data_IF_684033377402
#
_entry.id   IF_684033377402
#
_cell.length_a   1.000
_cell.length_b   1.000
_cell.length_c   1.000
_cell.angle_alpha   90.00
_cell.angle_beta   90.00
_cell.angle_gamma   90.00
#
_symmetry.space_group_name_H-M   'P 1'
#
loop_
_entity.id
_entity.type
_entity.pdbx_description
1 polymer ?
#
# COMPACT_ATOMS: atom_id res chain seq x y z
N UNK A 1 6.78 25.28 8.22
CA UNK A 1 7.38 26.07 7.41
C UNK A 1 6.58 27.63 7.41
N UNK A 2 4.98 27.67 7.76
CA UNK A 2 4.26 28.63 7.74
C UNK A 2 4.91 29.38 9.49
N UNK A 3 5.24 28.87 10.41
CA UNK A 3 5.52 29.45 11.78
C UNK A 3 7.38 30.17 11.84
N UNK A 4 7.65 30.12 10.21
CA UNK A 4 9.05 30.72 10.56
C UNK A 4 8.79 32.19 10.29
N UNK A 5 9.76 33.22 10.62
CA UNK A 5 9.47 34.60 9.86
C UNK A 5 9.72 34.79 8.64
N UNK A 6 9.51 36.15 8.25
CA UNK A 6 9.47 35.72 6.55
C UNK A 6 10.96 35.61 5.89
N UNK A 7 12.10 36.58 6.75
CA UNK A 7 13.50 36.25 6.52
C UNK A 7 13.96 35.03 6.37
N UNK A 8 13.69 34.31 7.48
CA UNK A 8 14.83 32.62 7.13
C UNK A 8 14.00 31.90 6.24
N UNK A 9 12.55 32.18 5.69
CA UNK A 9 12.54 31.41 5.18
C UNK A 9 13.20 31.09 3.33
N UNK A 10 13.58 32.39 2.93
CA UNK A 10 14.34 31.70 1.42
C UNK A 10 15.70 31.32 2.08
N UNK A 11 16.32 31.79 3.28
CA UNK A 11 17.49 30.76 3.60
C UNK A 11 16.96 28.88 3.79
N UNK A 12 15.95 28.95 4.24
CA UNK A 12 15.44 27.52 4.25
C UNK A 12 15.24 26.75 3.24
N UNK A 13 14.98 27.36 2.10
CA UNK A 13 14.50 27.12 0.37
C UNK A 13 15.92 27.10 -0.02
N UNK A 14 16.60 27.89 0.38
CA UNK A 14 18.25 27.93 -0.34
C UNK A 14 19.01 26.67 0.43
N UNK A 15 18.77 26.20 1.26
CA UNK A 15 19.66 25.11 2.16
C UNK A 15 18.35 24.31 1.31
N UNK A 16 17.18 24.26 1.26
CA UNK A 16 16.86 22.65 0.51
C UNK A 16 17.13 22.81 -0.72
N UNK A 17 17.49 23.47 -1.45
CA UNK A 17 17.78 23.57 -3.16
C UNK A 17 19.05 23.19 -3.03
N UNK A 18 19.93 23.46 -2.04
CA UNK A 18 21.79 23.37 -1.93
C UNK A 18 21.49 21.29 -1.92
N UNK A 19 20.71 20.94 -0.77
CA UNK A 19 20.57 19.47 -0.49
C UNK A 19 20.26 19.00 -1.45
N UNK A 20 19.24 19.62 -2.28
CA UNK A 20 19.00 18.75 -3.47
C UNK A 20 19.85 18.62 -4.67
N UNK A 21 20.67 20.11 -4.66
CA UNK A 21 21.67 19.78 -5.58
C UNK A 21 23.04 18.82 -5.04
N UNK A 22 23.09 18.71 -3.81
CA UNK A 22 24.13 17.86 -3.53
C UNK A 22 23.58 16.34 -3.46
N UNK A 23 22.39 16.16 -3.19
CA UNK A 23 22.09 14.94 -3.60
C UNK A 23 21.94 14.01 -4.97
N UNK A 24 21.43 15.13 -5.56
CA UNK A 24 21.48 15.20 -6.97
C UNK A 24 22.90 14.77 -7.72
N UNK A 25 23.94 15.56 -7.04
CA UNK A 25 25.73 15.03 -7.05
C UNK A 25 26.29 13.93 -6.81
N UNK A 26 25.62 13.37 -5.47
CA UNK A 26 25.63 12.31 -5.08
C UNK A 26 25.17 11.34 -5.99
N UNK A 27 23.90 11.17 -5.96
CA UNK A 27 22.91 10.18 -6.94
C UNK A 27 23.58 10.20 -8.24
N UNK A 28 24.42 11.10 -8.85
CA UNK A 28 25.29 11.07 -10.07
C UNK A 28 26.62 10.38 -9.97
N UNK A 29 27.34 10.75 -8.67
CA UNK A 29 28.70 10.40 -8.66
C UNK A 29 28.53 8.88 -7.77
N UNK A 30 27.80 8.57 -7.33
CA UNK A 30 27.86 7.01 -6.42
C UNK A 30 26.35 6.13 -6.70
N UNK A 31 26.12 6.08 -7.79
CA UNK A 31 24.87 5.42 -8.79
C UNK A 31 23.43 5.41 -7.64
N UNK A 32 22.83 4.45 -8.69
CA UNK A 32 21.47 4.89 -8.55
C UNK A 32 20.86 4.01 -7.26
N UNK A 33 21.71 3.70 -6.69
CA UNK A 33 21.40 2.76 -5.01
C UNK A 33 20.94 3.56 -3.90
N UNK A 34 21.76 5.10 -3.82
CA UNK A 34 20.45 5.84 -2.91
C UNK A 34 19.56 6.50 -3.39
N UNK A 35 19.06 6.62 -5.13
CA UNK A 35 18.05 6.42 -5.45
C UNK A 35 16.64 5.22 -5.43
N UNK A 36 17.33 4.62 -5.67
CA UNK A 36 16.23 2.75 -5.21
C UNK A 36 15.80 2.82 -3.42
N UNK A 37 17.14 3.09 -2.70
CA UNK A 37 16.59 3.03 -0.96
C UNK A 37 15.49 4.84 -1.12
N UNK A 38 15.69 5.90 -1.51
CA UNK A 38 14.58 7.06 -1.93
C UNK A 38 13.35 6.55 -2.31
N UNK A 39 13.54 5.90 -3.48
CA UNK A 39 12.00 5.31 -4.07
C UNK A 39 11.49 4.46 -2.93
N UNK A 40 11.72 3.81 -2.46
CA UNK A 40 11.45 2.90 -1.42
C UNK A 40 10.96 3.65 -0.32
N UNK A 41 11.66 4.73 0.67
CA UNK A 41 11.32 5.26 1.44
C UNK A 41 10.07 6.37 1.08
N UNK A 42 10.16 6.61 -0.19
CA UNK A 42 8.58 7.16 -0.84
C UNK A 42 7.38 6.58 -0.74
N UNK A 43 8.14 5.43 -1.43
CA UNK A 43 6.36 4.28 -1.36
C UNK A 43 6.22 4.17 -0.01
N UNK A 44 6.85 3.49 0.80
CA UNK A 44 6.70 3.33 2.13
C UNK A 44 5.93 4.20 2.70
N UNK A 45 6.19 5.11 2.93
CA UNK A 45 6.30 6.36 3.02
C UNK A 45 4.67 6.76 2.87
N UNK A 46 4.48 6.99 1.50
CA UNK A 46 2.98 7.22 0.79
C UNK A 46 1.60 6.47 1.74
N UNK A 47 2.32 4.68 1.45
CA UNK A 47 1.66 3.64 2.19
C UNK A 47 1.20 3.60 3.24
N UNK A 48 2.14 4.39 4.69
CA UNK A 48 1.79 4.54 5.99
C UNK A 48 1.14 5.68 5.53
N UNK A 49 1.64 6.76 5.43
CA UNK A 49 0.37 8.23 5.22
C UNK A 49 -0.65 7.46 4.77
N UNK A 50 -1.03 6.70 3.61
CA UNK A 50 -2.49 6.26 3.49
C UNK A 50 -3.15 5.67 4.12
N UNK A 51 -2.61 4.58 4.63
CA UNK A 51 -3.10 3.71 5.95
C UNK A 51 -3.43 4.96 7.00
N UNK A 52 -2.41 5.56 7.39
CA UNK A 52 -3.03 6.89 8.52
C UNK A 52 -3.94 7.56 8.32
N UNK A 53 -4.22 7.83 7.10
CA UNK A 53 -4.82 8.70 6.64
C UNK A 53 -6.57 8.50 6.62
N UNK A 54 -6.48 6.99 6.24
CA UNK A 54 -7.23 5.83 6.52
C UNK A 54 -8.30 5.92 7.43
N UNK A 55 -7.15 5.28 8.43
CA UNK A 55 -7.21 5.47 9.60
C UNK A 55 -8.27 6.51 10.51
N UNK A 56 -7.22 7.74 10.41
CA UNK A 56 -8.01 9.13 10.77
C UNK A 56 -9.07 9.23 10.34
N UNK A 57 -9.34 9.22 8.93
CA UNK A 57 -10.89 9.38 8.33
C UNK A 57 -12.00 8.47 8.93
N UNK A 58 -11.91 7.17 8.91
CA UNK A 58 -12.74 5.88 9.47
C UNK A 58 -12.70 6.02 10.64
N UNK A 59 -11.82 6.78 11.70
CA UNK A 59 -11.96 6.03 12.70
C UNK A 59 -11.45 7.82 13.77
N UNK A 60 -11.90 9.16 13.47
CA UNK A 60 -12.01 10.22 13.81
C UNK A 60 -11.44 10.68 15.31
N UNK A 61 -10.84 11.06 15.29
CA UNK A 61 -10.38 11.27 17.18
C UNK A 61 -9.32 9.33 17.67
N UNK A 62 -10.15 9.28 17.06
CA UNK A 62 -8.90 7.70 17.77
C UNK A 62 -7.83 7.44 17.21
N UNK A 63 -6.86 7.38 18.44
CA UNK A 63 -4.95 7.03 17.54
C UNK A 63 -5.21 5.42 17.66
N UNK A 64 -4.31 5.09 16.49
CA UNK A 64 -3.82 3.26 16.30
C UNK A 64 -3.38 3.02 17.72
N UNK A 65 -2.49 3.66 18.45
CA UNK A 65 -1.97 3.05 19.82
C UNK A 65 -2.70 3.76 20.95
N UNK A 66 -4.45 3.98 20.99
CA UNK A 66 -4.69 4.03 22.10
C UNK A 66 -5.69 2.64 21.76
N UNK A 67 -6.05 2.15 20.97
CA UNK A 67 -6.75 0.57 20.76
C UNK A 67 -5.34 -0.48 20.94
N UNK A 68 -5.08 -0.67 22.33
CA UNK A 68 -4.27 -1.57 22.39
C UNK A 68 -4.67 -2.90 21.88
N UNK A 69 -5.97 -3.19 21.95
CA UNK A 69 -6.43 -4.85 21.80
C UNK A 69 -6.09 -5.00 19.85
N UNK A 70 -6.48 -3.69 19.38
CA UNK A 70 -6.41 -3.84 18.17
C UNK A 70 -4.75 -3.90 17.26
N UNK A 71 -3.88 -3.18 18.09
CA UNK A 71 -2.68 -2.79 17.76
C UNK A 71 -1.85 -4.21 18.21
N UNK A 72 -2.23 -5.11 19.73
CA UNK A 72 -1.82 -6.06 19.54
C UNK A 72 -2.13 -7.58 18.79
N UNK A 73 -3.13 -7.21 18.61
CA UNK A 73 -3.22 -8.67 17.61
C UNK A 73 -2.93 -8.49 15.95
N UNK A 74 -3.31 -6.98 16.12
CA UNK A 74 -1.87 -6.99 14.63
C UNK A 74 -0.68 -7.27 14.38
N UNK A 75 -0.05 -6.74 15.77
CA UNK A 75 1.48 -7.33 15.80
C UNK A 75 1.50 -8.32 16.14
N UNK A 76 1.38 -9.20 17.03
CA UNK A 76 0.95 -10.76 17.40
C UNK A 76 1.03 -11.10 15.92
N UNK A 77 -0.19 -11.41 15.48
CA UNK A 77 -0.56 -11.77 14.07
C UNK A 77 -0.04 -11.61 13.17
N UNK A 78 0.77 -10.73 12.84
CA UNK A 78 1.94 -10.01 11.97
C UNK A 78 2.97 -11.18 12.17
N UNK A 79 3.27 -10.66 13.51
CA UNK A 79 4.34 -11.51 13.45
C UNK A 79 4.28 -13.17 13.42
N UNK A 80 3.37 -13.49 13.94
CA UNK A 80 3.07 -15.31 13.48
C UNK A 80 2.69 -15.61 12.11
N UNK A 81 2.07 -14.59 11.61
CA UNK A 81 2.01 -14.65 10.49
C UNK A 81 3.34 -14.88 9.02
N UNK A 82 4.07 -14.10 9.42
CA UNK A 82 5.64 -13.93 8.70
C UNK A 82 6.36 -14.78 9.05
N UNK A 83 6.23 -15.22 10.84
CA UNK A 83 7.30 -16.37 11.22
C UNK A 83 6.25 -18.00 10.57
N UNK A 84 5.03 -17.85 10.01
CA UNK A 84 4.56 -19.24 9.06
C UNK A 84 4.75 -19.03 7.63
N UNK A 85 5.20 -18.01 6.85
CA UNK A 85 5.11 -17.89 6.24
C UNK A 85 6.80 -17.70 5.61
N UNK A 86 7.77 -17.59 6.50
CA UNK A 86 9.24 -17.85 6.61
C UNK A 86 9.28 -19.21 6.42
N UNK A 87 8.85 -19.81 7.61
CA UNK A 87 8.90 -21.48 7.81
C UNK A 87 8.52 -22.16 6.41
N UNK A 88 7.38 -21.97 5.82
CA UNK A 88 6.83 -22.31 4.38
C UNK A 88 7.86 -22.36 3.44
N UNK A 89 8.21 -21.26 3.42
CA UNK A 89 9.41 -20.80 2.28
C UNK A 89 10.74 -21.55 2.16
N UNK A 90 11.51 -21.09 3.64
CA UNK A 90 12.69 -21.50 3.86
C UNK A 90 12.20 -23.34 3.26
N UNK A 91 11.31 -24.19 4.00
CA UNK A 91 11.26 -25.48 3.96
C UNK A 91 10.85 -26.56 3.00
N UNK A 92 10.45 -25.34 1.97
CA UNK A 92 9.96 -25.87 0.56
C UNK A 92 11.13 -26.09 0.07
N UNK A 93 11.19 -26.93 -0.66
CA UNK A 93 11.92 -27.80 -1.07
C UNK A 93 11.71 -27.64 -3.56
N UNK A 94 10.40 -27.09 -3.50
CA UNK A 94 10.24 -27.47 -4.31
C UNK A 94 9.88 -26.21 -5.52
N UNK A 95 9.40 -26.35 -6.94
CA UNK A 95 8.79 -25.35 -7.73
C UNK A 95 8.22 -24.23 -7.43
N UNK A 96 9.32 -22.99 -7.73
CA UNK A 96 8.60 -21.63 -7.56
C UNK A 96 7.48 -21.54 -8.72
N UNK A 97 6.43 -20.71 -8.38
CA UNK A 97 5.70 -20.25 -9.71
C UNK A 97 6.03 -19.60 -10.66
N UNK A 98 5.92 -19.25 -12.17
CA UNK A 98 6.58 -18.59 -12.79
C UNK A 98 6.31 -16.86 -12.24
N UNK A 99 5.27 -16.51 -11.66
CA UNK A 99 5.32 -15.28 -11.23
C UNK A 99 6.31 -14.71 -10.23
N UNK A 100 6.37 -16.20 -9.00
CA UNK A 100 7.63 -15.28 -8.33
C UNK A 100 8.69 -15.18 -8.95
N UNK A 101 9.40 -15.94 -9.75
CA UNK A 101 10.42 -16.01 -10.60
C UNK A 101 10.83 -14.58 -11.10
N UNK A 102 9.24 -14.36 -11.74
CA UNK A 102 9.25 -12.97 -12.47
C UNK A 102 9.05 -12.06 -12.06
N UNK A 103 8.93 -11.83 -10.62
CA UNK A 103 9.40 -10.86 -9.78
C UNK A 103 10.33 -10.18 -9.02
N UNK A 104 11.49 -11.54 -9.02
CA UNK A 104 12.95 -11.89 -8.67
C UNK A 104 13.64 -11.40 -9.66
N UNK A 105 13.37 -11.78 -10.82
CA UNK A 105 14.12 -11.45 -11.91
C UNK A 105 14.23 -10.12 -12.03
N UNK A 106 12.61 -9.54 -12.22
CA UNK A 106 12.54 -8.05 -12.54
C UNK A 106 12.96 -7.25 -11.20
N UNK A 107 13.44 -7.72 -9.89
CA UNK A 107 14.16 -7.29 -8.65
C UNK A 107 15.57 -7.19 -9.18
N UNK A 108 15.92 -8.17 -9.74
CA UNK A 108 17.92 -8.61 -10.02
C UNK A 108 17.70 -7.42 -11.28
N UNK A 109 16.84 -6.93 -12.15
CA UNK A 109 16.83 -6.04 -13.22
C UNK A 109 16.89 -4.38 -12.91
N UNK A 110 16.11 -4.09 -11.88
CA UNK A 110 15.83 -2.86 -11.02
C UNK A 110 17.31 -2.71 -10.10
N UNK A 111 18.04 -3.62 -9.39
CA UNK A 111 19.36 -3.37 -8.84
C UNK A 111 20.31 -3.75 -10.01
N UNK A 112 20.51 -4.31 -11.01
CA UNK A 112 21.70 -3.93 -12.07
C UNK A 112 21.70 -2.52 -12.98
N UNK A 113 19.82 -2.12 -12.79
CA UNK A 113 20.07 -0.62 -13.73
C UNK A 113 20.27 -0.18 -12.94
N UNK A 114 20.06 -0.07 -11.80
CA UNK A 114 20.15 1.02 -10.64
C UNK A 114 22.33 0.96 -10.35
N UNK A 115 22.42 0.35 -10.30
CA UNK A 115 23.83 -0.49 -10.28
C UNK A 115 24.90 0.39 -11.48
N UNK A 116 24.74 0.63 -12.34
CA UNK A 116 24.89 1.16 -13.90
C UNK A 116 25.07 2.78 -13.53
N UNK A 117 23.58 3.27 -13.60
CA UNK A 117 23.35 5.06 -13.29
C UNK A 117 22.21 5.00 -12.75
N UNK A 118 22.27 6.11 -12.35
CA UNK A 118 20.69 6.31 -11.55
C UNK A 118 19.73 6.92 -13.00
N UNK A 119 20.09 7.49 -13.53
CA UNK A 119 19.23 7.91 -15.34
C UNK A 119 19.01 6.24 -16.04
N UNK A 120 19.91 5.30 -15.90
CA UNK A 120 18.99 4.05 -16.69
C UNK A 120 18.34 3.74 -16.13
N UNK A 121 18.64 3.05 -14.32
CA UNK A 121 17.59 2.65 -13.59
C UNK A 121 16.10 3.39 -13.53
N UNK A 122 16.20 4.69 -13.56
CA UNK A 122 15.05 5.74 -13.94
C UNK A 122 14.22 5.57 -15.27
N UNK A 123 14.93 5.06 -16.61
CA UNK A 123 14.52 4.54 -17.79
C UNK A 123 14.10 3.75 -17.98
N UNK A 124 14.91 2.44 -17.15
CA UNK A 124 13.96 0.69 -16.97
C UNK A 124 12.55 1.16 -16.11
N UNK A 125 13.02 1.55 -15.26
CA UNK A 125 11.94 1.62 -14.22
C UNK A 125 10.57 2.58 -15.01
N UNK A 126 10.57 3.29 -15.36
CA UNK A 126 9.74 4.20 -16.28
C UNK A 126 9.16 3.39 -17.74
N UNK A 127 10.11 2.69 -18.59
CA UNK A 127 9.70 1.85 -19.76
C UNK A 127 8.91 0.84 -19.30
N UNK A 128 9.56 0.07 -18.02
CA UNK A 128 8.80 -0.74 -17.39
C UNK A 128 7.41 -0.35 -17.44
N UNK A 129 6.78 0.70 -16.45
CA UNK A 129 5.68 1.17 -16.10
C UNK A 129 4.99 1.31 -17.54
N UNK A 130 5.28 2.07 -18.60
CA UNK A 130 4.47 2.53 -19.55
C UNK A 130 4.30 1.43 -20.40
N UNK A 131 4.90 0.40 -20.61
CA UNK A 131 5.28 -0.91 -21.25
C UNK A 131 4.22 -2.03 -20.89
N UNK A 132 3.10 -1.75 -19.56
CA UNK A 132 2.72 -2.45 -19.04
C UNK A 132 3.37 -3.67 -18.25
N UNK A 133 4.34 -3.84 -17.85
CA UNK A 133 5.04 -4.47 -17.39
C UNK A 133 5.52 -3.85 -15.77
N UNK A 134 4.48 -3.64 -15.28
CA UNK A 134 3.85 -2.97 -13.84
C UNK A 134 4.32 -4.20 -12.66
N UNK A 135 5.21 -4.73 -12.92
CA UNK A 135 6.15 -5.68 -11.96
C UNK A 135 6.98 -5.15 -10.93
N UNK A 136 7.42 -4.28 -11.49
CA UNK A 136 8.62 -3.32 -11.37
C UNK A 136 8.00 -2.10 -10.20
N UNK A 137 7.00 -1.62 -10.05
CA UNK A 137 6.07 -0.73 -9.34
C UNK A 137 6.41 -1.70 -7.74
N UNK A 138 5.89 -3.01 -7.53
CA UNK A 138 6.25 -3.54 -6.06
C UNK A 138 7.80 -3.90 -6.04
N UNK A 139 8.33 -4.02 -6.65
CA UNK A 139 9.45 -4.28 -6.35
C UNK A 139 10.14 -3.05 -5.77
N UNK A 140 9.68 -1.68 -5.89
CA UNK A 140 10.00 -0.80 -5.21
C UNK A 140 9.62 -1.04 -3.53
N UNK A 141 8.96 -1.46 -3.14
CA UNK A 141 8.55 -1.68 -1.87
C UNK A 141 8.97 -2.93 -1.21
N UNK A 142 10.21 -3.84 -1.95
CA UNK A 142 10.78 -4.75 -1.32
C UNK A 142 12.14 -4.14 -1.40
N UNK A 143 12.63 -3.42 -2.08
CA UNK A 143 14.33 -3.11 -2.59
C UNK A 143 15.16 -2.98 -1.46
N UNK A 144 14.51 -2.52 -0.29
CA UNK A 144 15.58 -2.02 0.83
C UNK A 144 15.78 -2.92 1.84
N UNK A 145 14.69 -4.13 2.28
CA UNK A 145 14.69 -5.54 2.82
C UNK A 145 15.51 -6.48 2.10
N UNK A 146 15.47 -6.49 0.64
CA UNK A 146 15.93 -7.10 -0.27
C UNK A 146 17.83 -6.84 -0.18
N UNK A 147 18.23 -5.98 -0.06
CA UNK A 147 19.14 -5.31 -0.13
C UNK A 147 20.39 -6.16 1.30
N UNK A 148 19.53 -6.00 2.53
CA UNK A 148 19.90 -6.62 3.91
C UNK A 148 19.75 -8.37 3.52
N UNK A 149 19.16 -9.14 2.60
CA UNK A 149 18.76 -10.32 2.98
C UNK A 149 19.23 -11.21 1.67
N UNK A 150 20.50 -10.52 1.04
CA UNK A 150 21.24 -11.26 -0.03
C UNK A 150 20.07 -11.59 -1.32
N UNK A 151 21.00 -11.98 -2.16
CA UNK A 151 20.06 -12.45 -3.87
C UNK A 151 19.91 -13.57 -3.86
N UNK A 152 19.30 -14.27 -2.41
CA UNK A 152 18.43 -15.57 -2.85
C UNK A 152 17.06 -15.53 -2.92
N UNK A 153 16.18 -16.26 -3.75
CA UNK A 153 14.67 -16.10 -4.23
C UNK A 153 13.97 -16.72 -2.84
N UNK A 154 14.35 -17.68 -1.93
CA UNK A 154 13.76 -17.70 -0.29
C UNK A 154 13.88 -15.96 -0.03
N UNK A 155 14.82 -15.43 0.20
CA UNK A 155 14.93 -13.83 1.33
C UNK A 155 14.03 -13.03 0.54
N UNK A 156 14.33 -12.95 -0.87
CA UNK A 156 13.10 -12.29 -1.40
C UNK A 156 12.09 -12.99 -1.09
N UNK A 157 11.41 -14.08 -1.14
CA UNK A 157 9.80 -14.30 -1.01
C UNK A 157 9.62 -13.69 0.71
N UNK A 158 10.54 -14.12 1.63
CA UNK A 158 10.15 -13.60 2.64
C UNK A 158 9.90 -11.99 2.88
N UNK A 159 11.08 -11.37 2.18
CA UNK A 159 11.01 -9.62 2.05
C UNK A 159 9.77 -9.37 1.82
N UNK A 160 9.11 -10.27 0.38
CA UNK A 160 7.91 -9.79 -0.02
C UNK A 160 6.85 -9.59 0.58
N UNK A 161 6.78 -10.80 1.85
CA UNK A 161 5.51 -11.37 2.64
C UNK A 161 5.36 -10.14 3.43
N UNK A 162 7.07 -9.87 4.20
CA UNK A 162 6.84 -8.65 5.17
C UNK A 162 6.14 -7.76 4.60
N UNK A 163 6.77 -7.11 3.19
CA UNK A 163 5.90 -6.15 3.03
C UNK A 163 4.57 -5.81 2.16
N UNK A 164 4.34 -7.00 2.01
CA UNK A 164 3.06 -7.01 1.63
C UNK A 164 2.11 -6.98 2.19
N UNK A 165 1.85 -8.03 3.13
CA UNK A 165 1.37 -9.00 3.98
C UNK A 165 0.90 -8.05 5.53
N UNK A 166 2.14 -7.47 6.19
CA UNK A 166 2.02 -6.86 7.00
C UNK A 166 0.94 -5.39 6.90
N UNK A 167 1.04 -4.91 5.95
CA UNK A 167 0.07 -3.67 5.41
C UNK A 167 -1.43 -3.95 5.00
N UNK A 168 -1.25 -5.27 4.70
CA UNK A 168 -2.53 -5.93 4.41
C UNK A 168 -3.62 -6.23 5.52
N UNK A 169 -2.59 -7.01 6.43
CA UNK A 169 -3.75 -7.14 7.69
C UNK A 169 -3.82 -6.18 8.21
N UNK A 170 -3.06 -5.62 8.49
CA UNK A 170 -3.48 -3.97 9.02
C UNK A 170 -4.61 -3.47 8.46
N UNK A 171 -4.73 -3.54 7.10
CA UNK A 171 -5.98 -2.59 6.77
C UNK A 171 -7.35 -3.64 6.13
N UNK A 172 -7.06 -5.03 6.18
CA UNK A 172 -8.21 -5.59 6.92
C UNK A 172 -8.74 -5.91 7.93
N UNK A 173 -7.89 -5.42 8.83
CA UNK A 173 -8.18 -5.51 10.35
C UNK A 173 -8.60 -4.30 10.70
N UNK A 174 -8.70 -3.00 10.22
CA UNK A 174 -9.32 -1.78 10.20
C UNK A 174 -10.74 -2.32 9.81
N UNK A 175 -10.63 -2.75 8.20
CA UNK A 175 -12.10 -3.42 8.30
C UNK A 175 -13.13 -4.31 9.40
N UNK A 176 -12.22 -4.90 9.94
CA UNK A 176 -13.06 -5.73 11.23
C UNK A 176 -13.75 -4.51 11.97
N UNK A 177 -12.43 -4.16 12.62
CA UNK A 177 -12.87 -2.87 13.40
C UNK A 177 -14.49 -2.11 12.45
N UNK A 178 -14.12 -1.75 11.69
CA UNK A 178 -14.85 -1.01 11.49
C UNK A 178 -16.53 -1.48 11.07
N UNK A 179 -16.94 -3.33 10.72
CA UNK A 179 -17.64 -3.34 10.97
C UNK A 179 -18.24 -4.69 12.37
N UNK A 180 -17.09 -3.78 13.27
CA UNK A 180 -17.14 -4.45 14.98
C UNK A 180 -17.97 -2.94 15.48
N UNK A 181 -17.72 -2.19 14.86
CA UNK A 181 -18.73 -1.06 15.57
C UNK A 181 -20.01 -1.03 14.92
N UNK A 182 -20.37 -1.69 13.88
CA UNK A 182 -21.67 -1.48 13.67
C UNK A 182 -22.40 -2.93 14.32
N UNK A 183 -21.80 -3.64 15.22
CA UNK A 183 -22.36 -4.75 15.78
C UNK A 183 -22.35 -4.59 17.30
N UNK A 184 -23.51 -4.66 18.04
CA UNK A 184 -23.93 -4.57 19.18
C UNK A 184 -23.41 -5.11 20.39
N UNK A 185 -23.13 -5.92 20.63
CA UNK A 185 -21.90 -6.98 20.79
C UNK A 185 -20.65 -7.79 20.81
N UNK A 186 -20.03 -6.57 20.21
CA UNK A 186 -18.91 -7.61 20.00
C UNK A 186 -17.52 -7.13 20.63
N UNK A 187 -17.40 -8.48 21.43
CA UNK A 187 -16.29 -8.51 22.07
C UNK A 187 -15.29 -8.30 21.40
N UNK A 188 -14.02 -7.13 21.66
CA UNK A 188 -13.20 -6.73 20.55
C UNK A 188 -11.67 -7.53 21.12
N UNK A 189 -12.10 -7.79 22.16
CA UNK A 189 -10.65 -8.85 22.76
C UNK A 189 -10.45 -10.00 22.41
N UNK A 190 -11.63 -10.63 21.70
CA UNK A 190 -11.69 -11.82 21.01
C UNK A 190 -11.70 -11.95 19.52
N UNK A 191 -12.57 -10.87 19.06
CA UNK A 191 -13.10 -10.91 17.58
C UNK A 191 -11.86 -10.17 16.80
N UNK A 192 -10.85 -9.49 17.57
CA UNK A 192 -9.85 -8.98 16.43
C UNK A 192 -8.41 -10.04 16.67
N UNK A 193 -8.21 -10.82 17.32
CA UNK A 193 -7.09 -12.00 17.34
C UNK A 193 -7.90 -13.09 16.90
N UNK A 194 -9.04 -13.29 16.48
CA UNK A 194 -9.65 -14.30 15.37
C UNK A 194 -9.89 -14.04 14.00
N UNK A 195 -10.32 -12.68 14.10
CA UNK A 195 -9.97 -12.41 12.55
C UNK A 195 -8.20 -12.24 12.02
N UNK A 196 -7.06 -12.02 12.98
CA UNK A 196 -5.59 -12.05 12.58
C UNK A 196 -5.63 -13.36 12.24
N UNK A 197 -6.22 -14.87 13.01
CA UNK A 197 -5.66 -16.00 13.09
C UNK A 197 -6.86 -16.65 11.58
N UNK A 198 -7.77 -16.18 11.53
CA UNK A 198 -8.37 -16.55 10.28
C UNK A 198 -7.26 -15.79 8.80
N UNK A 199 -7.27 -14.44 8.78
CA UNK A 199 -6.38 -14.13 7.91
C UNK A 199 -4.79 -14.51 7.90
N UNK A 200 -4.37 -15.07 8.57
CA UNK A 200 -2.73 -15.36 8.95
C UNK A 200 -2.89 -17.21 8.15
N UNK A 201 -4.10 -17.76 8.84
CA UNK A 201 -4.05 -19.12 8.35
C UNK A 201 -5.02 -20.02 7.28
N UNK A 202 -5.05 -18.75 6.54
CA UNK A 202 -6.48 -19.05 5.59
C UNK A 202 -5.48 -19.33 4.69
N UNK A 203 -5.69 -20.85 3.94
CA UNK A 203 -5.04 -21.22 2.55
C UNK A 203 -4.80 -20.40 0.92
N UNK A 204 -6.45 -19.73 1.35
CA UNK A 204 -6.23 -18.55 -0.15
C UNK A 204 -5.22 -17.40 0.38
N UNK A 205 -4.45 -16.92 1.34
CA UNK A 205 -3.73 -15.96 1.65
C UNK A 205 -2.50 -16.52 2.10
N UNK A 206 -2.07 -17.47 2.18
CA UNK A 206 -0.94 -18.47 2.42
C UNK A 206 -0.27 -18.50 1.35
N UNK A 207 -1.26 -19.27 0.34
CA UNK A 207 -0.60 -19.49 -1.22
C UNK A 207 -0.17 -18.23 -2.03
N UNK A 208 -0.86 -17.08 -1.83
CA UNK A 208 0.22 -16.21 -2.57
C UNK A 208 1.43 -15.31 -2.08
N UNK A 209 1.24 -15.84 -0.80
CA UNK A 209 2.60 -15.63 0.20
C UNK A 209 3.46 -16.24 -0.23
N UNK A 210 3.35 -17.53 -0.51
CA UNK A 210 4.25 -18.37 -0.52
C UNK A 210 4.96 -18.98 -1.74
N UNK A 211 3.93 -18.48 -2.77
CA UNK A 211 4.60 -18.03 -4.47
C UNK A 211 4.66 -16.52 -4.88
N UNK A 212 5.14 -15.84 -3.60
CA UNK A 212 5.53 -14.43 -4.19
C UNK A 212 4.23 -13.30 -5.13
N UNK A 213 3.41 -13.67 -4.77
CA UNK A 213 2.33 -12.81 -5.67
C UNK A 213 1.62 -11.79 -4.79
N UNK A 214 1.60 -10.64 -6.10
CA UNK A 214 1.19 -9.10 -5.23
C UNK A 214 -0.06 -8.88 -4.68
N UNK A 215 -1.13 -9.72 -4.86
CA UNK A 215 -2.43 -9.85 -4.57
C UNK A 215 -2.54 -9.71 -3.48
N UNK A 216 -2.05 -9.86 -2.34
CA UNK A 216 -1.70 -9.51 -0.90
C UNK A 216 -1.67 -7.68 -1.13
N UNK A 217 -0.43 -7.68 -1.87
CA UNK A 217 -0.55 -6.02 -1.81
C UNK A 217 -1.83 -5.11 -2.04
N UNK A 218 -2.34 -5.94 -3.70
CA UNK A 218 -3.49 -5.16 -3.90
C UNK A 218 -4.73 -5.14 -3.16
N UNK A 219 -4.96 -6.04 -2.21
CA UNK A 219 -6.16 -6.62 -1.10
C UNK A 219 -5.83 -5.30 -0.10
N UNK A 220 -4.38 -4.76 0.35
CA UNK A 220 -4.70 -3.93 0.92
C UNK A 220 -5.18 -2.41 0.44
N UNK A 221 -4.61 -2.18 -0.90
CA UNK A 221 -5.69 -0.57 -1.69
C UNK A 221 -6.70 -1.29 -1.64
N UNK A 222 -7.40 -2.17 -1.92
CA UNK A 222 -8.80 -2.42 -2.15
C UNK A 222 -9.74 -2.50 -0.80
N UNK A 223 -8.75 -2.70 0.34
CA UNK A 223 -9.36 -2.55 1.69
C UNK A 223 -9.60 -1.14 2.05
N UNK A 224 -8.13 0.00 1.66
CA UNK A 224 -8.60 1.01 1.70
C UNK A 224 -9.32 2.17 1.02
N UNK A 225 -9.46 1.31 -0.31
CA UNK A 225 -10.90 1.93 -1.44
C UNK A 225 -12.13 1.93 -0.54
N UNK A 226 -12.38 0.75 -0.11
CA UNK A 226 -13.52 0.26 0.38
C UNK A 226 -14.05 0.85 1.68
N UNK A 227 -12.91 1.47 2.39
CA UNK A 227 -13.06 1.87 3.57
C UNK A 227 -13.45 3.49 3.77
N UNK A 228 -12.42 3.82 2.85
CA UNK A 228 -12.79 5.45 2.36
C UNK A 228 -14.11 5.57 1.54
N UNK A 229 -14.86 5.00 0.98
CA UNK A 229 -16.07 4.91 0.32
C UNK A 229 -17.16 4.51 1.55
N UNK A 230 -17.18 3.69 2.77
CA UNK A 230 -17.52 3.22 3.29
C UNK A 230 -19.08 4.14 3.71
N UNK A 231 -19.12 5.44 2.96
CA UNK A 231 -20.37 6.25 4.00
C UNK A 231 -21.23 6.82 2.86
N UNK A 232 -20.81 6.33 1.55
CA UNK A 232 -21.87 6.41 0.36
C UNK A 232 -22.78 7.65 -0.08
N UNK A 233 -21.22 9.05 0.65
CA UNK A 233 -22.27 10.11 0.38
C UNK A 233 -21.19 11.10 -0.13
N UNK A 234 -21.27 10.80 -1.48
CA UNK A 234 -20.36 11.44 -2.06
C UNK A 234 -20.51 13.44 -2.50
N UNK A 235 -21.39 13.58 -2.20
CA UNK A 235 -21.33 15.23 -2.15
C UNK A 235 -20.53 15.65 -0.72
N UNK A 236 -20.15 14.89 0.34
CA UNK A 236 -19.75 15.26 1.44
C UNK A 236 -17.91 14.63 1.28
N UNK A 237 -17.51 14.41 0.12
CA UNK A 237 -16.31 13.71 0.07
C UNK A 237 -15.46 15.23 0.19
N UNK A 238 -14.51 14.64 1.03
CA UNK A 238 -13.51 16.00 1.12
C UNK A 238 -12.42 15.62 0.27
N UNK A 239 -11.79 17.03 -0.48
CA UNK A 239 -10.63 16.71 -1.80
C UNK A 239 -9.46 15.70 -1.16
N UNK A 240 -8.65 15.77 0.02
CA UNK A 240 -7.91 14.79 0.59
C UNK A 240 -8.62 13.44 0.26
N UNK A 241 -9.73 13.01 0.38
CA UNK A 241 -10.32 12.00 0.70
C UNK A 241 -10.24 11.11 -0.76
N UNK A 242 -10.41 12.51 -1.54
CA UNK A 242 -10.69 11.59 -3.11
C UNK A 242 -9.49 11.26 -3.43
N UNK A 243 -8.43 12.34 -3.38
CA UNK A 243 -6.80 11.93 -3.92
C UNK A 243 -6.42 10.79 -2.86
N UNK A 244 -7.05 10.61 -1.99
CA UNK A 244 -6.36 9.14 -1.04
C UNK A 244 -7.63 8.13 -1.75
N UNK A 245 -8.28 7.89 -2.22
CA UNK A 245 -9.03 7.12 -3.19
C UNK A 245 -8.75 7.12 -4.57
N UNK A 246 -7.85 8.22 -5.19
CA UNK A 246 -7.43 8.50 -6.11
C UNK A 246 -5.62 7.30 -6.50
N UNK A 247 -5.48 7.92 -5.35
CA UNK A 247 -3.69 6.67 -5.09
C UNK A 247 -4.27 5.91 -5.03
N UNK A 248 -4.91 6.00 -4.41
CA UNK A 248 -5.22 3.93 -3.71
C UNK A 248 -5.69 3.42 -5.27
N UNK A 249 -6.49 3.83 -5.82
CA UNK A 249 -6.75 3.12 -6.85
C UNK A 249 -5.69 3.04 -8.34
N UNK A 250 -4.70 4.15 -7.96
CA UNK A 250 -3.70 4.18 -9.42
C UNK A 250 -2.74 2.90 -8.38
N UNK A 251 -2.64 2.80 -7.15
CA UNK A 251 -1.44 1.71 -6.71
C UNK A 251 -2.07 0.62 -7.04
N UNK A 252 -3.51 0.22 -6.89
CA UNK A 252 -4.05 -1.28 -6.78
C UNK A 252 -4.23 -1.76 -8.62
N UNK A 253 -4.27 -0.05 -9.60
CA UNK A 253 -3.69 -0.97 -11.10
C UNK A 253 -2.13 -1.34 -11.29
N UNK A 254 -1.39 -0.39 -10.64
CA UNK A 254 -0.18 -0.87 -10.95
C UNK A 254 0.39 -1.84 -10.34
N UNK A 255 -0.06 -2.29 -9.22
CA UNK A 255 -0.20 -3.82 -8.69
C UNK A 255 -0.22 -5.23 -9.48
N UNK A 256 -1.52 -5.49 -10.21
CA UNK A 256 -1.72 -5.69 -10.89
C UNK A 256 -3.01 -6.01 -12.11
N UNK A 257 -2.64 -5.86 -13.33
CA UNK A 257 -4.12 -5.65 -14.37
C UNK A 257 -5.14 -6.23 -14.34
N UNK A 258 -5.23 -7.23 -13.44
CA UNK A 258 -6.20 -7.70 -13.05
C UNK A 258 -7.20 -7.30 -12.33
N UNK A 259 -6.93 -6.24 -11.05
CA UNK A 259 -7.46 -5.30 -10.21
C UNK A 259 -8.39 -4.43 -11.20
N UNK A 260 -8.06 -4.21 -12.28
CA UNK A 260 -9.12 -2.93 -13.19
C UNK A 260 -10.60 -4.09 -13.34
N UNK A 261 -10.52 -5.42 -13.53
CA UNK A 261 -12.03 -5.73 -13.27
C UNK A 261 -13.12 -5.28 -11.82
N UNK A 262 -11.88 -5.66 -10.85
CA UNK A 262 -12.04 -4.95 -9.65
C UNK A 262 -13.15 -3.86 -9.23
N UNK A 263 -11.83 -2.86 -9.71
CA UNK A 263 -11.85 -1.60 -9.75
C UNK A 263 -13.29 -1.18 -10.29
N UNK A 264 -13.56 -1.53 -12.07
CA UNK A 264 -15.06 -1.60 -12.73
C UNK A 264 -15.97 -1.46 -11.78
N UNK A 265 -16.05 -3.22 -11.26
CA UNK A 265 -17.15 -3.42 -10.43
C UNK A 265 -17.62 -3.16 -9.42
N UNK A 266 -16.45 -2.50 -8.10
CA UNK A 266 -16.54 -1.54 -7.03
C UNK A 266 -16.86 -0.23 -7.28
N UNK A 267 -16.51 0.44 -8.56
CA UNK A 267 -17.27 1.69 -8.66
C UNK A 267 -18.74 2.12 -9.39
N UNK A 268 -18.76 0.86 -10.29
CA UNK A 268 -20.17 0.69 -10.30
C UNK A 268 -21.55 -0.04 -9.35
N UNK A 269 -21.02 -0.54 -8.37
CA UNK A 269 -21.80 -0.79 -7.13
C UNK A 269 -21.48 0.82 -6.43
N UNK A 270 -20.45 0.93 -6.33
CA UNK A 270 -20.56 2.42 -5.46
C UNK A 270 -21.20 3.76 -6.28
N UNK A 271 -21.04 4.14 -7.23
CA UNK A 271 -21.63 5.38 -7.82
C UNK A 271 -23.39 4.78 -7.54
N UNK A 272 -23.75 3.75 -8.01
CA UNK A 272 -25.13 2.66 -7.59
C UNK A 272 -25.94 3.02 -6.09
N UNK A 273 -25.16 3.04 -5.37
CA UNK A 273 -25.29 2.91 -3.74
C UNK A 273 -25.35 4.54 -3.64
N UNK A 274 -24.51 5.26 -4.21
CA UNK A 274 -24.73 6.44 -3.93
C UNK A 274 -25.73 7.40 -4.89
N UNK A 275 -26.32 6.90 -6.06
CA UNK A 275 -27.22 7.04 -6.70
C UNK A 275 -28.38 7.03 -5.67
N UNK A 276 -28.45 5.82 -5.87
CA UNK A 276 -30.00 5.63 -4.66
C UNK A 276 -30.17 5.74 -3.60
N UNK A 277 -28.92 6.60 -2.75
CA UNK A 277 -28.87 6.83 -1.64
C UNK A 277 -29.24 8.46 -1.87
N UNK A 278 -28.91 9.18 -3.16
CA UNK A 278 -29.07 10.35 -3.23
C UNK A 278 -30.53 10.63 -3.69
N UNK A 279 -31.47 9.76 -4.21
CA UNK A 279 -33.07 9.27 -4.26
C UNK A 279 -33.69 9.67 -3.14
N UNK A 280 -33.07 8.64 -2.54
CA UNK A 280 -33.96 8.30 -1.00
C UNK A 280 -33.82 9.78 0.02
N UNK A 281 -32.61 10.06 0.08
CA UNK A 281 -32.31 11.62 0.55
C UNK A 281 -32.91 12.58 0.19
N UNK A 282 -33.52 12.95 -1.13
CA UNK A 282 -33.38 13.71 -2.30
C UNK A 282 -32.37 15.10 -2.71
N UNK A 283 -31.18 14.35 -2.53
CA UNK A 283 -30.32 15.32 -2.93
C UNK A 283 -29.25 14.71 -4.53
N UNK A 284 -30.34 14.03 -5.17
CA UNK A 284 -30.28 13.79 -6.58
C UNK A 284 -28.87 14.90 -7.07
N UNK A 285 -29.82 16.35 -7.44
CA UNK A 285 -29.22 16.83 -7.97
C UNK A 285 -27.79 17.34 -7.81
N UNK A 286 -27.88 17.96 -6.21
CA UNK A 286 -26.39 18.18 -5.83
C UNK A 286 -25.61 17.34 -5.83
N UNK A 287 -25.90 16.04 -5.85
CA UNK A 287 -24.89 14.63 -6.13
C UNK A 287 -24.25 14.80 -7.43
N UNK A 288 -25.29 14.82 -8.64
CA UNK A 288 -24.69 14.70 -9.85
C UNK A 288 -24.13 15.55 -10.40
N UNK A 289 -24.05 17.04 -9.77
CA UNK A 289 -23.70 18.08 -9.44
C UNK A 289 -22.22 18.00 -9.36
N UNK A 290 -21.90 17.12 -8.02
CA UNK A 290 -20.85 16.90 -7.69
C UNK A 290 -19.99 15.78 -8.66
N UNK A 291 -21.19 15.08 -9.08
CA UNK A 291 -19.82 13.86 -9.47
C UNK A 291 -19.55 14.23 -10.91
N UNK A 292 -19.84 15.35 -11.49
CA UNK A 292 -19.69 16.13 -12.67
C UNK A 292 -18.24 16.97 -12.87
N UNK A 293 -18.19 17.63 -11.64
CA UNK A 293 -17.08 18.71 -10.99
C UNK A 293 -15.75 17.72 -11.10
N UNK A 294 -15.79 16.40 -10.76
CA UNK A 294 -14.71 15.48 -10.23
C UNK A 294 -14.51 13.93 -11.07
#
# INVERSE_FOLDING_TARGET
>A
LRALPAGPRWLAYGVLLLCAILVGGVITAYGGMLLVVLMWAVCMGGLCLLLHFTWQTVFPGQRVAQDKTFLRSWLAGSAVGVAVIAALVCYRQTVYSDDAINYFAKQTLLFGSFGQSGFYGIHVLLESLLTADYKMFMNLFISVPYLFTGRSINAFMVCYAITCFVPMWFALLMGAKYLAQQLPACHTALYYPLCMAVMVLWPMFLWPATHGMPDAFGLTFAAVIALLCADYRFETLPWPRLLAIFAATFALILTRRWYMFWILAFYAVYVLAVLVGAVRRKTLGSTLKHMLLF
#
